data_IF_024137870321
#
_entry.id   IF_024137870321
#
_cell.length_a   1.000
_cell.length_b   1.000
_cell.length_c   1.000
_cell.angle_alpha   90.00
_cell.angle_beta   90.00
_cell.angle_gamma   90.00
#
_symmetry.space_group_name_H-M   'P 1'
#
loop_
_entity.id
_entity.type
_entity.pdbx_description
1 polymer ?
#
# COMPACT_ATOMS: atom_id res chain seq x y z
N UNK A 1 -9.37 1.70 -24.15
CA UNK A 1 -8.98 1.76 -22.94
C UNK A 1 -7.29 2.35 -22.54
N UNK A 2 -6.40 2.47 -23.81
CA UNK A 2 -4.68 3.02 -23.82
C UNK A 2 -5.01 4.39 -23.04
N UNK A 3 -5.88 5.10 -22.83
CA UNK A 3 -5.87 6.83 -22.25
C UNK A 3 -6.68 6.87 -20.84
N UNK A 4 -7.07 5.69 -20.44
CA UNK A 4 -8.28 5.25 -19.06
C UNK A 4 -7.02 4.65 -18.10
N UNK A 5 -7.24 4.88 -17.33
CA UNK A 5 -6.61 4.26 -16.23
C UNK A 5 -5.18 4.26 -16.16
N UNK A 6 -4.71 5.84 -15.92
CA UNK A 6 -3.87 6.15 -15.26
C UNK A 6 -3.31 5.83 -14.33
N UNK A 7 -1.63 5.82 -14.04
CA UNK A 7 -1.35 5.16 -12.90
C UNK A 7 -0.59 6.23 -11.82
N UNK A 8 -0.23 6.24 -10.66
CA UNK A 8 0.51 6.84 -9.86
C UNK A 8 0.81 5.91 -8.77
N UNK A 9 1.75 5.94 -8.43
CA UNK A 9 2.89 5.00 -7.19
C UNK A 9 2.83 5.86 -6.08
N UNK A 10 2.69 5.70 -4.83
CA UNK A 10 3.67 6.10 -3.76
C UNK A 10 4.61 4.67 -3.22
N UNK A 11 5.53 5.06 -2.55
CA UNK A 11 6.23 3.81 -1.42
C UNK A 11 6.83 4.72 -0.56
N UNK A 12 6.96 4.17 0.33
CA UNK A 12 7.30 4.71 1.91
C UNK A 12 8.35 3.79 2.32
N UNK A 13 9.99 4.61 2.16
CA UNK A 13 10.65 3.60 2.91
C UNK A 13 11.18 3.88 4.20
N UNK A 14 11.81 2.94 5.06
CA UNK A 14 12.21 3.67 6.47
C UNK A 14 13.70 3.92 5.98
N UNK A 15 14.55 4.39 6.88
CA UNK A 15 16.18 5.16 7.06
C UNK A 15 16.68 4.22 8.02
N UNK A 16 17.37 3.23 8.05
CA UNK A 16 17.64 2.13 9.02
C UNK A 16 19.80 2.75 9.06
N UNK A 17 19.73 2.85 10.00
CA UNK A 17 21.27 2.67 10.58
C UNK A 17 21.94 1.73 9.39
N UNK A 18 23.35 1.13 9.54
CA UNK A 18 23.71 0.48 8.89
C UNK A 18 24.69 -0.52 9.61
N UNK A 19 24.69 0.01 11.00
CA UNK A 19 25.19 -0.89 12.39
C UNK A 19 24.38 -0.86 13.32
N UNK A 20 23.66 -0.62 13.36
CA UNK A 20 22.63 -1.01 14.57
C UNK A 20 21.25 -1.61 13.82
N UNK A 21 21.03 -1.69 12.80
CA UNK A 21 20.04 -1.62 11.84
C UNK A 21 18.77 -1.26 12.68
N UNK A 22 18.87 -0.32 13.44
CA UNK A 22 17.86 0.86 13.94
C UNK A 22 17.36 1.47 13.46
N UNK A 23 15.72 1.97 13.55
CA UNK A 23 15.64 3.12 12.03
C UNK A 23 16.21 4.35 12.69
N UNK A 24 16.47 5.40 11.81
CA UNK A 24 17.00 6.26 12.51
C UNK A 24 16.56 7.51 11.77
N UNK A 25 16.11 8.65 12.48
CA UNK A 25 15.86 10.36 11.67
C UNK A 25 17.35 11.05 10.73
N UNK A 26 16.66 11.48 10.04
CA UNK A 26 17.67 11.59 8.66
C UNK A 26 17.45 13.29 8.39
N UNK A 27 17.13 14.08 9.60
CA UNK A 27 16.78 15.58 9.71
C UNK A 27 16.62 16.40 8.31
N UNK A 28 15.81 15.24 7.58
CA UNK A 28 15.25 15.89 6.53
C UNK A 28 16.20 16.06 5.16
N UNK A 29 17.90 15.94 5.49
CA UNK A 29 18.88 16.20 4.18
C UNK A 29 18.32 15.51 3.08
N UNK A 30 18.22 14.01 3.24
CA UNK A 30 17.67 12.84 2.15
C UNK A 30 16.73 13.34 1.30
N UNK A 31 15.58 14.13 1.86
CA UNK A 31 14.25 14.15 1.38
C UNK A 31 14.65 16.33 0.72
N UNK A 32 15.44 16.83 0.96
CA UNK A 32 15.71 17.59 0.68
C UNK A 32 16.75 17.76 -0.83
N UNK A 33 18.17 17.03 -0.43
CA UNK A 33 19.18 16.64 -1.61
C UNK A 33 18.08 16.03 -2.98
N UNK A 34 17.30 14.97 -2.78
CA UNK A 34 16.36 14.29 -3.43
C UNK A 34 15.15 15.02 -4.07
N UNK A 35 15.04 15.74 -3.66
CA UNK A 35 13.60 16.96 -4.02
C UNK A 35 14.78 18.17 -5.06
N UNK A 36 15.71 18.47 -5.37
CA UNK A 36 16.47 18.92 -6.27
C UNK A 36 16.79 18.02 -7.10
N UNK A 37 16.45 16.91 -7.37
CA UNK A 37 16.85 16.22 -8.34
C UNK A 37 15.33 15.82 -9.06
N UNK A 38 14.51 15.36 -8.09
CA UNK A 38 13.04 14.85 -8.19
C UNK A 38 11.63 15.54 -7.85
N UNK A 39 12.10 16.95 -7.31
CA UNK A 39 10.92 17.80 -6.62
C UNK A 39 9.59 17.25 -6.20
N UNK A 40 8.66 17.11 -6.40
CA UNK A 40 7.50 16.78 -5.40
C UNK A 40 7.61 15.31 -5.74
N UNK A 41 8.38 14.41 -5.82
CA UNK A 41 8.11 12.95 -5.79
C UNK A 41 8.96 12.45 -4.49
N UNK A 42 9.89 13.14 -4.07
CA UNK A 42 9.88 12.78 -2.95
C UNK A 42 9.65 13.61 -1.71
N UNK A 43 9.39 13.06 -0.69
CA UNK A 43 8.59 13.85 0.50
C UNK A 43 9.03 13.45 1.98
N UNK A 44 8.93 14.23 2.71
CA UNK A 44 9.10 14.05 4.42
C UNK A 44 7.68 13.36 4.95
N UNK A 45 7.71 12.35 5.79
CA UNK A 45 6.46 12.03 6.35
C UNK A 45 6.52 12.01 7.73
N UNK A 46 5.70 11.74 8.21
CA UNK A 46 5.07 11.85 9.86
C UNK A 46 6.59 11.64 10.77
N UNK A 47 7.41 10.54 10.73
CA UNK A 47 7.86 9.67 11.58
C UNK A 47 9.61 10.55 10.74
N UNK A 48 10.59 10.98 10.91
CA UNK A 48 11.38 11.85 10.39
C UNK A 48 12.43 10.20 10.03
N UNK A 49 12.38 9.56 10.30
CA UNK A 49 13.48 7.89 10.00
C UNK A 49 12.51 7.08 8.37
N UNK A 50 10.88 8.10 7.86
CA UNK A 50 10.38 7.58 6.86
C UNK A 50 10.62 8.64 5.72
N UNK A 51 10.78 7.99 4.18
CA UNK A 51 11.20 8.98 2.67
C UNK A 51 9.92 8.74 1.93
N UNK A 52 8.37 9.13 1.74
CA UNK A 52 8.22 8.68 0.35
C UNK A 52 8.26 9.40 -0.27
N UNK A 53 8.62 8.26 -1.37
CA UNK A 53 8.46 8.64 -3.12
C UNK A 53 7.15 8.54 -3.63
N UNK A 54 6.70 9.00 -4.54
CA UNK A 54 5.71 9.30 -5.89
C UNK A 54 6.12 9.60 -7.15
N UNK A 55 5.28 8.79 -7.94
CA UNK A 55 5.77 8.66 -9.17
C UNK A 55 4.60 10.08 -10.05
N UNK A 56 5.19 10.34 -10.84
CA UNK A 56 4.14 11.25 -11.86
C UNK A 56 2.89 10.13 -12.13
N UNK A 57 1.96 10.67 -12.94
CA UNK A 57 0.96 10.27 -14.13
C UNK A 57 2.02 9.65 -14.98
N UNK A 58 1.47 7.85 -14.76
CA UNK A 58 1.94 7.18 -15.43
C UNK A 58 1.00 6.69 -16.70
N UNK A 59 1.33 6.27 -17.87
CA UNK A 59 0.75 6.03 -19.09
C UNK A 59 0.31 4.16 -18.41
N UNK A 60 1.44 3.54 -17.81
CA UNK A 60 1.19 1.94 -17.87
C UNK A 60 2.02 1.78 -16.98
N UNK A 61 2.04 0.42 -15.98
CA UNK A 61 3.10 -0.02 -15.67
C UNK A 61 4.75 -0.03 -15.69
N UNK A 62 5.01 0.54 -16.69
CA UNK A 62 5.88 0.22 -17.76
C UNK A 62 7.00 1.34 -16.67
N UNK A 63 6.17 2.80 -17.61
CA UNK A 63 6.30 3.65 -17.00
C UNK A 63 6.63 4.37 -15.31
N UNK A 64 5.68 3.79 -14.83
CA UNK A 64 5.67 3.47 -13.46
C UNK A 64 7.10 3.00 -12.61
N UNK A 65 7.32 1.53 -13.30
CA UNK A 65 8.49 0.76 -12.75
C UNK A 65 9.24 1.72 -13.20
N UNK A 66 9.80 2.35 -14.09
CA UNK A 66 10.83 3.33 -14.46
C UNK A 66 11.06 4.16 -13.25
N UNK A 67 9.96 5.08 -13.11
CA UNK A 67 10.09 6.19 -11.99
C UNK A 67 10.25 5.46 -11.07
N UNK A 68 9.66 4.24 -10.04
CA UNK A 68 10.06 3.71 -9.37
C UNK A 68 11.24 3.20 -8.82
N UNK A 69 11.65 2.81 -10.05
CA UNK A 69 13.35 2.13 -10.04
C UNK A 69 14.40 3.54 -9.97
N UNK A 70 14.32 4.23 -10.71
CA UNK A 70 14.47 5.65 -10.90
C UNK A 70 15.30 6.39 -9.00
N UNK A 71 13.98 6.37 -8.53
CA UNK A 71 13.37 6.96 -7.25
C UNK A 71 14.13 6.35 -5.99
N UNK A 72 13.84 5.12 -6.39
CA UNK A 72 14.40 3.72 -5.01
C UNK A 72 16.23 4.23 -5.16
N UNK A 73 16.43 4.31 -6.36
CA UNK A 73 18.14 4.24 -6.65
C UNK A 73 18.48 5.71 -6.28
N UNK A 74 17.87 6.45 -6.70
CA UNK A 74 18.49 8.04 -5.96
C UNK A 74 18.29 8.45 -4.39
N UNK A 75 17.23 7.57 -3.88
CA UNK A 75 17.07 8.15 -2.20
C UNK A 75 18.00 6.84 -1.63
N UNK A 76 18.12 5.88 -1.91
CA UNK A 76 19.21 5.19 -1.93
C UNK A 76 20.41 5.66 -1.75
N UNK A 77 21.12 6.32 -2.94
CA UNK A 77 21.95 6.63 -3.06
C UNK A 77 22.52 7.89 -2.07
N UNK A 78 21.79 8.51 -2.17
CA UNK A 78 21.35 10.18 -0.83
C UNK A 78 21.82 9.38 0.41
N UNK A 79 20.83 8.45 0.56
CA UNK A 79 21.29 7.59 2.11
C UNK A 79 22.44 7.02 2.06
N UNK A 80 22.84 6.30 1.17
CA UNK A 80 23.99 5.90 1.26
C UNK A 80 25.29 7.04 1.62
N UNK A 81 25.27 8.42 1.10
CA UNK A 81 26.06 9.57 1.37
C UNK A 81 26.20 10.06 3.03
N UNK A 82 24.85 9.51 3.31
CA UNK A 82 25.24 10.34 4.99
C UNK A 82 25.46 8.96 5.53
N UNK A 83 25.66 7.63 4.63
CA UNK A 83 26.15 6.64 5.82
C UNK A 83 24.69 5.58 6.19
N UNK A 84 23.90 5.58 5.46
CA UNK A 84 22.49 5.27 5.85
C UNK A 84 21.72 4.48 4.86
N UNK A 85 20.73 3.51 5.14
CA UNK A 85 19.92 2.63 4.24
C UNK A 85 18.98 3.04 4.26
N UNK A 86 18.33 2.64 3.04
CA UNK A 86 16.39 2.33 2.96
C UNK A 86 16.39 0.95 2.90
N UNK A 87 14.90 0.42 3.75
CA UNK A 87 14.17 -1.00 3.38
C UNK A 87 12.82 -0.79 3.16
N UNK A 88 12.33 -1.60 2.94
CA UNK A 88 10.58 -1.53 2.32
C UNK A 88 9.95 -2.62 3.02
N UNK A 89 9.79 -2.45 4.12
CA UNK A 89 8.45 -3.64 4.11
C UNK A 89 7.35 -2.43 5.36
N UNK A 90 6.08 -2.98 5.38
CA UNK A 90 5.35 -2.48 6.48
C UNK A 90 5.87 -2.53 7.58
N UNK A 91 6.56 -2.46 8.26
CA UNK A 91 7.07 -2.60 9.63
C UNK A 91 8.57 -2.32 9.75
N UNK A 92 9.26 -2.12 10.73
CA UNK A 92 10.20 -2.63 11.03
C UNK A 92 10.27 -3.49 12.22
N UNK A 93 11.19 -4.35 11.90
CA UNK A 93 11.23 -5.53 12.97
C UNK A 93 11.49 -5.32 14.52
N UNK A 94 12.22 -4.57 14.98
CA UNK A 94 12.42 -4.39 16.08
C UNK A 94 12.68 -3.03 16.81
N UNK A 95 12.67 -2.29 15.78
CA UNK A 95 12.54 -0.41 16.41
C UNK A 95 11.52 -0.10 16.96
N UNK A 96 12.01 0.89 17.96
CA UNK A 96 10.65 1.35 18.97
C UNK A 96 10.18 2.49 18.88
N UNK A 97 8.66 3.09 18.53
CA UNK A 97 8.12 4.01 18.19
C UNK A 97 8.15 4.77 18.98
N UNK A 98 8.47 4.87 19.98
CA UNK A 98 8.93 5.86 21.54
C UNK A 98 10.23 6.83 21.32
N UNK A 99 10.86 6.07 20.70
CA UNK A 99 12.42 6.20 19.93
C UNK A 99 12.38 7.10 18.41
N UNK A 100 11.55 7.10 17.91
CA UNK A 100 11.35 7.85 17.00
C UNK A 100 11.05 9.67 16.77
N UNK A 101 11.53 10.44 16.35
CA UNK A 101 11.13 11.74 15.95
C UNK A 101 10.38 12.11 14.80
N UNK A 102 9.31 13.19 15.39
CA UNK A 102 8.27 13.62 14.44
C UNK A 102 8.81 14.82 13.39
N UNK A 103 8.46 15.21 12.61
CA UNK A 103 8.99 15.45 11.54
C UNK A 103 8.61 17.13 11.73
N UNK A 104 8.91 18.13 11.72
CA UNK A 104 8.86 19.40 12.00
C UNK A 104 7.96 20.58 10.96
N UNK A 105 6.76 20.10 11.13
CA UNK A 105 5.90 20.13 9.95
C UNK A 105 4.03 20.64 10.78
N UNK A 106 3.40 21.61 10.52
CA UNK A 106 2.56 22.33 11.16
C UNK A 106 1.13 21.00 10.92
N UNK A 107 0.99 20.53 9.95
CA UNK A 107 0.31 19.24 9.45
C UNK A 107 0.45 18.12 10.08
N UNK A 108 1.70 17.92 10.66
CA UNK A 108 2.00 16.88 11.72
C UNK A 108 2.08 16.79 13.08
N UNK A 109 2.33 18.06 13.37
CA UNK A 109 1.67 18.87 15.05
C UNK A 109 0.53 18.72 14.95
N UNK A 110 -0.56 19.05 13.99
CA UNK A 110 -2.10 19.29 14.35
C UNK A 110 -1.99 17.49 14.35
N UNK A 111 -2.11 16.26 13.63
CA UNK A 111 -2.32 14.82 13.90
C UNK A 111 -2.29 14.71 15.18
N UNK A 112 -0.66 14.91 15.54
CA UNK A 112 -0.27 14.32 17.12
C UNK A 112 -0.91 14.72 17.91
N UNK A 113 -1.01 16.33 18.04
CA UNK A 113 -2.39 16.80 18.79
C UNK A 113 -3.53 16.25 19.16
N UNK A 114 -4.44 15.93 17.83
CA UNK A 114 -5.36 15.32 17.71
C UNK A 114 -5.47 13.75 18.37
N UNK A 115 -4.61 12.96 17.88
CA UNK A 115 -4.36 11.33 17.49
C UNK A 115 -3.89 11.26 19.08
N UNK A 116 -2.92 12.01 19.25
CA UNK A 116 -2.04 11.67 20.80
C UNK A 116 -1.34 10.35 20.21
N UNK A 117 -1.32 9.65 20.72
CA UNK A 117 -0.35 7.94 20.69
C UNK A 117 -0.47 7.49 20.05
N UNK A 118 -1.88 7.27 19.09
CA UNK A 118 -2.48 6.48 17.77
C UNK A 118 -1.52 6.72 17.03
N UNK A 119 -1.54 8.55 16.59
CA UNK A 119 -0.34 8.75 16.46
C UNK A 119 1.03 8.73 15.75
N UNK A 120 1.56 8.77 17.29
CA UNK A 120 3.33 8.83 17.81
C UNK A 120 3.14 7.45 17.36
N UNK A 121 2.37 6.24 17.41
CA UNK A 121 2.53 4.45 17.28
C UNK A 121 2.53 4.67 15.68
N UNK A 122 2.08 5.27 14.77
CA UNK A 122 1.84 4.74 13.72
C UNK A 122 2.87 4.76 12.58
N UNK A 123 4.60 4.44 13.23
CA UNK A 123 4.96 3.72 12.14
C UNK A 123 5.44 2.47 11.76
N UNK A 124 4.90 2.56 10.31
CA UNK A 124 3.98 2.17 9.76
C UNK A 124 4.97 2.52 8.00
N UNK A 125 4.74 1.39 6.90
CA UNK A 125 5.39 1.65 5.78
C UNK A 125 4.14 1.35 4.51
N UNK A 126 3.51 2.17 3.89
CA UNK A 126 2.91 1.71 2.69
C UNK A 126 3.39 1.93 1.38
N UNK A 127 2.39 0.83 0.56
CA UNK A 127 2.05 1.42 -0.99
C UNK A 127 0.98 1.47 -1.16
N UNK A 128 0.99 2.73 -1.98
CA UNK A 128 -0.37 3.45 -2.58
C UNK A 128 -0.30 3.22 -3.94
N UNK A 129 -1.59 3.13 -4.37
CA UNK A 129 -1.29 2.95 -5.80
C UNK A 129 -2.80 4.01 -6.28
N UNK A 130 -2.48 4.66 -6.91
CA UNK A 130 -3.76 5.45 -7.89
C UNK A 130 -4.21 5.02 -8.90
N UNK A 131 -5.36 5.26 -9.47
CA UNK A 131 -6.05 4.48 -10.79
C UNK A 131 -6.94 5.91 -11.41
N UNK A 132 -5.96 6.14 -12.64
CA UNK A 132 -7.00 7.13 -13.31
C UNK A 132 -8.30 7.39 -13.53
N UNK A 133 -9.49 8.05 -13.52
CA UNK A 133 -10.91 7.89 -13.89
C UNK A 133 -11.40 8.94 -14.90
N UNK A 134 -12.26 9.01 -15.31
CA UNK A 134 -12.28 9.98 -16.49
C UNK A 134 -13.43 11.24 -15.75
N UNK A 135 -14.38 10.73 -14.42
CA UNK A 135 -14.83 11.19 -13.90
C UNK A 135 -15.05 10.75 -12.43
N UNK A 136 -15.08 11.30 -10.97
CA UNK A 136 -15.55 10.88 -9.88
C UNK A 136 -16.59 9.94 -9.45
N UNK A 137 -17.56 10.13 -10.60
CA UNK A 137 -19.14 9.45 -10.41
C UNK A 137 -18.40 8.10 -10.57
N UNK A 138 -17.49 7.88 -11.75
CA UNK A 138 -17.31 6.51 -12.23
C UNK A 138 -16.32 5.87 -11.36
N UNK A 139 -15.38 6.81 -10.95
CA UNK A 139 -14.95 6.02 -9.37
C UNK A 139 -15.24 5.85 -8.37
N UNK A 140 -16.41 6.36 -8.26
CA UNK A 140 -17.14 5.81 -6.78
C UNK A 140 -17.77 5.03 -6.89
N UNK A 141 -18.74 4.40 -8.27
CA UNK A 141 -19.83 3.04 -8.47
C UNK A 141 -17.99 1.96 -8.77
N UNK A 142 -16.88 2.19 -9.48
CA UNK A 142 -15.78 0.76 -9.31
C UNK A 142 -15.08 0.80 -7.72
N UNK A 143 -14.82 1.80 -6.89
CA UNK A 143 -14.89 1.36 -5.64
C UNK A 143 -15.28 0.82 -5.03
N UNK A 144 -16.75 1.09 -5.26
CA UNK A 144 -18.10 0.04 -4.51
C UNK A 144 -18.15 -1.49 -4.68
N UNK A 145 -17.14 -1.92 -5.84
CA UNK A 145 -16.68 -3.17 -6.45
C UNK A 145 -15.87 -3.69 -6.27
N UNK A 146 -14.60 -3.16 -5.92
CA UNK A 146 -13.49 -3.36 -5.83
C UNK A 146 -12.90 -3.47 -4.58
N UNK A 147 -14.23 -2.88 -3.57
CA UNK A 147 -13.93 -3.51 -2.15
C UNK A 147 -13.90 -5.18 -1.83
N UNK A 148 -14.16 -5.97 -2.34
CA UNK A 148 -14.55 -7.32 -2.43
C UNK A 148 -13.20 -7.80 -2.43
N UNK A 149 -12.40 -7.36 -4.10
CA UNK A 149 -10.93 -7.61 -4.10
C UNK A 149 -9.70 -7.66 -3.17
N UNK A 150 -10.32 -6.26 -2.33
CA UNK A 150 -8.87 -5.76 -1.77
C UNK A 150 -8.37 -6.74 -0.50
N UNK A 151 -9.24 -7.95 -0.17
CA UNK A 151 -8.51 -9.05 0.83
C UNK A 151 -7.31 -9.97 0.29
N UNK A 152 -8.21 -10.18 -1.47
CA UNK A 152 -7.34 -11.30 -2.45
C UNK A 152 -5.52 -10.27 -2.42
N UNK A 153 -5.33 -8.69 -2.44
CA UNK A 153 -4.50 -8.14 -3.10
C UNK A 153 -3.78 -8.08 -1.59
N UNK A 154 -4.16 -7.40 -0.69
CA UNK A 154 -3.54 -7.65 0.81
C UNK A 154 -3.06 -8.86 0.98
N UNK A 155 -3.63 -9.81 0.67
CA UNK A 155 -2.83 -11.39 1.23
C UNK A 155 -1.67 -11.22 0.49
N UNK A 156 -1.83 -11.02 -0.68
CA UNK A 156 -0.34 -10.75 -1.84
C UNK A 156 0.41 -10.22 -0.85
N UNK A 157 0.01 -8.79 -0.83
CA UNK A 157 0.97 -8.04 -0.15
C UNK A 157 1.58 -8.13 1.11
N UNK A 158 1.22 -8.88 1.96
CA UNK A 158 1.81 -9.09 3.35
C UNK A 158 3.13 -8.88 3.51
N UNK A 159 3.66 -8.11 4.22
CA UNK A 159 5.01 -7.67 4.34
C UNK A 159 5.44 -6.95 5.93
N UNK A 160 4.81 -7.35 6.68
CA UNK A 160 5.01 -6.57 8.26
C UNK A 160 4.52 -8.18 9.17
N UNK A 161 5.75 -9.02 9.23
CA UNK A 161 5.00 -10.09 10.41
C UNK A 161 5.53 -9.97 12.09
N UNK A 162 6.80 -8.80 11.87
CA UNK A 162 7.03 -8.44 13.20
C UNK A 162 7.30 -7.21 13.50
N UNK A 163 7.06 -6.70 15.16
CA UNK A 163 7.01 -5.59 15.58
C UNK A 163 7.72 -5.56 16.59
N UNK A 164 8.40 -4.42 17.51
CA UNK A 164 8.69 -4.80 18.33
C UNK A 164 9.83 -5.44 18.98
N UNK A 165 10.71 -5.89 18.10
CA UNK A 165 11.12 -7.53 18.42
C UNK A 165 10.08 -8.69 18.89
N UNK A 166 8.75 -8.62 18.49
CA UNK A 166 8.07 -9.96 18.08
C UNK A 166 7.52 -9.90 17.02
N UNK A 167 7.87 -11.34 17.03
CA UNK A 167 6.70 -12.33 16.06
C UNK A 167 5.27 -12.03 16.53
N UNK A 168 4.19 -11.60 15.52
CA UNK A 168 3.33 -10.90 16.19
C UNK A 168 2.04 -12.05 15.72
N UNK A 169 2.45 -12.78 14.68
CA UNK A 169 1.38 -13.67 14.49
C UNK A 169 0.84 -13.64 13.38
N UNK A 170 0.81 -12.68 12.86
CA UNK A 170 -0.18 -12.05 11.34
C UNK A 170 1.34 -11.84 10.18
N UNK A 171 0.83 -11.75 8.94
CA UNK A 171 1.78 -11.59 7.99
C UNK A 171 1.49 -9.93 7.70
N UNK A 172 0.68 -9.56 7.94
CA UNK A 172 0.49 -7.66 7.75
C UNK A 172 0.00 -7.71 9.51
N UNK A 173 0.94 -7.06 10.00
CA UNK A 173 0.79 -6.19 11.21
C UNK A 173 0.78 -4.46 10.89
N UNK A 174 1.19 -4.27 9.97
CA UNK A 174 0.65 -2.86 9.75
C UNK A 174 -0.50 -2.08 9.77
N UNK A 175 -1.37 -3.33 9.03
CA UNK A 175 -2.91 -2.90 9.24
C UNK A 175 -3.64 -2.68 10.81
N UNK A 176 -2.60 -3.44 11.81
CA UNK A 176 -3.28 -3.45 13.22
C UNK A 176 -2.87 -2.32 13.68
N UNK A 177 -1.90 -1.45 13.61
CA UNK A 177 -1.42 -0.39 14.21
C UNK A 177 -1.84 0.89 13.23
N UNK A 178 -2.45 0.95 11.98
CA UNK A 178 -2.77 1.33 11.41
C UNK A 178 -4.78 1.82 11.87
N UNK A 179 -5.17 0.61 12.79
CA UNK A 179 -6.79 0.30 12.68
C UNK A 179 -6.80 1.70 13.87
N UNK A 180 -5.98 1.75 14.73
CA UNK A 180 -6.19 2.78 15.79
C UNK A 180 -6.74 4.18 14.92
N UNK A 181 -6.50 4.79 14.09
CA UNK A 181 -6.34 5.85 13.04
C UNK A 181 -7.96 5.68 13.24
N UNK A 182 -9.05 6.94 13.33
CA UNK A 182 -10.22 7.27 13.01
C UNK A 182 -9.92 6.74 11.82
N UNK A 183 -11.33 6.86 11.36
CA UNK A 183 -11.75 6.77 9.49
C UNK A 183 -10.80 5.82 8.60
N UNK A 184 -10.42 5.07 9.10
CA UNK A 184 -9.42 3.79 8.27
C UNK A 184 -10.43 2.32 8.27
N UNK A 185 -9.49 1.35 7.50
CA UNK A 185 -10.03 0.37 6.87
C UNK A 185 -11.41 0.62 5.62
N UNK A 186 -12.14 -0.82 5.57
CA UNK A 186 -13.02 -0.63 4.76
C UNK A 186 -13.48 0.59 4.82
N UNK A 187 -14.25 1.30 3.55
CA UNK A 187 -15.07 2.07 3.61
C UNK A 187 -16.73 1.68 3.51
N UNK A 188 -17.52 2.46 3.72
CA UNK A 188 -19.16 1.92 3.44
C UNK A 188 -19.32 2.08 2.16
N UNK A 189 -20.42 1.39 1.67
CA UNK A 189 -20.73 2.15 0.15
C UNK A 189 -21.48 3.12 -0.16
N UNK A 190 -20.94 3.85 -0.76
CA UNK A 190 -21.51 5.29 -1.43
C UNK A 190 -22.49 4.71 -2.69
N UNK A 191 -23.70 5.62 -2.85
CA UNK A 191 -24.57 5.67 -3.55
C UNK A 191 -24.43 6.22 -4.86
N UNK A 192 -23.49 7.58 -4.54
CA UNK A 192 -23.27 8.47 -5.96
C UNK A 192 -21.91 9.25 -4.94
N UNK A 193 -21.31 9.90 -6.36
CA UNK A 193 -20.71 10.72 -5.62
C UNK A 193 -21.38 12.45 -4.32
N UNK A 194 -22.78 12.40 -4.68
CA UNK A 194 -22.72 13.43 -3.79
C UNK A 194 -22.92 12.44 -2.68
N UNK A 195 -23.28 11.53 -2.11
CA UNK A 195 -23.33 11.18 -0.89
C UNK A 195 -22.33 10.81 0.09
N UNK A 196 -21.22 10.33 -0.95
CA UNK A 196 -19.73 10.46 -0.51
C UNK A 196 -19.72 11.85 -0.19
N UNK A 197 -19.73 13.50 -1.03
CA UNK A 197 -19.57 14.40 -0.93
C UNK A 197 -20.56 15.35 0.59
N UNK A 198 -21.80 14.40 0.31
CA UNK A 198 -22.69 14.69 1.91
C UNK A 198 -21.50 14.40 3.26
N UNK A 199 -21.26 13.06 3.25
CA UNK A 199 -20.75 12.14 4.27
C UNK A 199 -19.40 13.43 4.56
N UNK A 200 -18.47 13.66 3.88
CA UNK A 200 -17.32 14.38 3.62
C UNK A 200 -17.81 16.21 4.53
N UNK A 201 -18.79 16.57 3.49
CA UNK A 201 -19.17 17.91 4.37
C UNK A 201 -19.65 17.89 5.71
N UNK A 202 -20.62 16.60 6.41
CA UNK A 202 -21.12 16.71 7.49
C UNK A 202 -19.68 16.43 8.33
N UNK A 203 -18.62 15.77 7.97
CA UNK A 203 -17.73 15.38 9.47
C UNK A 203 -16.79 16.63 8.83
N UNK A 204 -16.56 17.57 8.02
CA UNK A 204 -16.53 19.17 8.14
C UNK A 204 -17.18 20.28 9.26
N UNK A 205 -18.14 19.91 8.89
CA UNK A 205 -19.85 20.52 9.39
C UNK A 205 -19.53 20.77 10.74
N UNK A 206 -18.92 19.00 11.56
CA UNK A 206 -19.02 18.98 12.68
C UNK A 206 -18.17 18.80 13.29
N UNK A 207 -16.59 19.50 12.54
CA UNK A 207 -14.91 19.87 12.91
C UNK A 207 -14.83 18.08 12.92
N UNK A 208 -15.03 17.27 12.67
CA UNK A 208 -14.68 15.90 12.89
C UNK A 208 -13.21 15.92 11.96
N UNK A 209 -12.97 16.67 10.75
CA UNK A 209 -11.98 16.95 9.82
C UNK A 209 -12.36 18.63 9.15
N UNK A 210 -11.33 18.91 8.94
CA UNK A 210 -10.70 19.94 8.09
C UNK A 210 -10.91 19.82 6.63
N UNK A 211 -10.40 18.81 5.98
CA UNK A 211 -10.66 18.50 4.20
C UNK A 211 -10.68 16.59 4.66
N UNK A 212 -10.84 16.34 3.18
CA UNK A 212 -10.95 14.63 3.24
C UNK A 212 -9.91 13.83 3.03
N UNK A 213 -8.59 14.79 3.48
CA UNK A 213 -7.68 13.98 3.42
C UNK A 213 -7.20 13.03 4.71
N UNK A 214 -8.20 13.62 5.58
CA UNK A 214 -8.32 12.95 6.63
C UNK A 214 -8.69 11.98 7.40
N UNK A 215 -9.59 11.12 5.93
CA UNK A 215 -9.95 10.01 5.88
C UNK A 215 -8.47 8.76 5.39
N UNK A 216 -8.65 7.43 6.19
CA UNK A 216 -7.62 6.94 5.60
C UNK A 216 -8.04 5.33 5.47
N UNK A 217 -9.12 5.41 4.78
CA UNK A 217 -9.68 4.29 4.08
C UNK A 217 -8.51 3.48 3.03
N UNK A 218 -8.94 2.44 3.39
CA UNK A 218 -8.30 1.12 2.61
C UNK A 218 -8.05 1.52 1.07
N UNK A 219 -9.39 1.97 0.98
CA UNK A 219 -9.50 2.69 -0.85
C UNK A 219 -10.84 3.77 -0.46
N UNK A 220 -10.19 4.68 -1.41
CA UNK A 220 -10.79 6.15 -1.31
C UNK A 220 -10.89 6.77 -2.42
N UNK A 221 -11.68 7.07 -2.93
CA UNK A 221 -11.32 8.09 -3.95
C UNK A 221 -11.42 9.88 -3.87
N UNK A 222 -10.50 9.78 -4.79
CA UNK A 222 -9.43 10.81 -3.86
C UNK A 222 -9.93 12.22 -4.35
N UNK A 223 -9.72 12.93 -3.06
CA UNK A 223 -11.06 13.99 -2.77
C UNK A 223 -10.17 15.45 -3.82
N UNK A 224 -9.33 15.46 -4.24
CA UNK A 224 -8.58 16.68 -5.18
C UNK A 224 -8.26 15.90 -6.86
N UNK A 225 -7.93 14.34 -6.90
CA UNK A 225 -7.74 13.92 -8.43
C UNK A 225 -8.62 12.96 -8.70
N UNK A 226 -8.93 12.99 -10.05
CA UNK A 226 -10.13 12.08 -10.62
C UNK A 226 -9.28 10.31 -10.27
N UNK A 227 -8.71 10.04 -9.15
CA UNK A 227 -8.18 9.23 -9.06
C UNK A 227 -9.42 7.97 -7.69
N UNK A 228 -9.04 6.69 -7.92
CA UNK A 228 -9.11 5.81 -6.61
C UNK A 228 -8.01 5.50 -6.21
N UNK A 229 -7.73 5.57 -5.10
CA UNK A 229 -6.34 5.41 -4.02
C UNK A 229 -6.77 4.32 -3.32
N UNK A 230 -5.63 3.34 -3.60
CA UNK A 230 -5.67 1.57 -3.25
C UNK A 230 -3.92 2.25 -1.52
N UNK A 231 -4.86 2.18 -0.81
CA UNK A 231 -4.03 2.27 0.48
C UNK A 231 -3.60 0.99 1.57
N UNK A 232 -4.08 -0.46 1.06
CA UNK A 232 -4.28 -1.35 2.16
C UNK A 232 -3.00 -2.67 1.82
N UNK A 233 -2.00 -2.14 1.07
CA UNK A 233 -0.98 -3.01 0.87
C UNK A 233 -0.09 -2.44 1.96
N UNK A 234 0.91 -3.62 2.47
CA UNK A 234 2.42 -3.22 3.15
C UNK A 234 3.24 -2.78 1.88
N UNK A 235 4.42 -1.69 2.29
CA UNK A 235 5.14 -1.38 1.07
C UNK A 235 6.34 -3.17 0.62
N UNK A 236 6.09 -3.10 -0.38
CA UNK A 236 6.71 -4.07 -0.85
C UNK A 236 8.65 -3.82 -0.74
N UNK A 237 9.00 -5.21 -0.79
CA UNK A 237 10.58 -5.19 -0.50
C UNK A 237 10.91 -5.51 -2.36
N UNK A 238 10.03 -5.87 -3.32
CA UNK A 238 10.57 -5.93 -5.17
C UNK A 238 9.41 -4.91 -5.78
N UNK A 239 10.56 -4.09 -6.58
CA UNK A 239 9.92 -3.22 -7.74
C UNK A 239 8.76 -4.27 -8.39
N UNK A 240 9.08 -5.46 -8.51
CA UNK A 240 8.41 -6.14 -9.45
C UNK A 240 7.30 -6.71 -8.38
N UNK A 241 6.71 -6.42 -7.04
CA UNK A 241 6.13 -7.06 -6.35
C UNK A 241 4.98 -5.46 -6.06
N UNK A 242 5.52 -4.35 -6.22
CA UNK A 242 5.10 -3.17 -6.68
C UNK A 242 4.39 -2.87 -7.97
N UNK A 243 5.29 -3.46 -8.92
CA UNK A 243 4.00 -3.45 -9.95
C UNK A 243 3.36 -4.66 -10.55
N UNK A 244 3.76 -5.51 -9.83
CA UNK A 244 2.09 -6.45 -9.92
C UNK A 244 0.86 -6.41 -9.12
N UNK A 245 1.15 -5.66 -8.11
CA UNK A 245 -0.19 -4.67 -7.39
C UNK A 245 -0.33 -3.86 -8.02
N UNK A 246 0.19 -3.34 -8.60
CA UNK A 246 0.22 -2.10 -8.95
C UNK A 246 -1.21 -2.21 -10.21
N UNK A 247 -0.36 -3.40 -11.62
CA UNK A 247 -1.09 -3.84 -12.47
C UNK A 247 -2.34 -4.61 -11.97
N UNK A 248 -2.59 -5.71 -11.15
CA UNK A 248 -4.22 -6.15 -10.44
C UNK A 248 -5.08 -4.91 -10.06
N UNK A 249 -4.31 -3.74 -9.23
CA UNK A 249 -5.56 -2.86 -9.39
C UNK A 249 -6.10 -2.11 -10.34
N UNK A 250 -4.90 -2.01 -11.81
CA UNK A 250 -5.70 -1.48 -12.73
C UNK A 250 -6.43 -2.10 -13.66
N UNK A 251 -6.19 -3.38 -13.64
CA UNK A 251 -6.82 -4.23 -14.43
C UNK A 251 -8.40 -4.77 -13.83
N UNK A 252 -8.29 -4.74 -12.34
CA UNK A 252 -9.89 -4.54 -11.42
C UNK A 252 -10.51 -3.24 -12.27
N UNK A 253 -9.99 -2.48 -11.83
CA UNK A 253 -10.57 -1.12 -12.19
C UNK A 253 -11.16 -1.14 -13.85
N UNK A 254 -10.17 -1.37 -14.27
CA UNK A 254 -10.66 -1.83 -16.03
C UNK A 254 -11.48 -2.88 -16.30
N UNK A 255 -11.80 -4.07 -16.06
CA UNK A 255 -12.45 -4.95 -15.72
C UNK A 255 -13.82 -4.65 -15.37
N UNK A 256 -14.20 -3.77 -14.07
CA UNK A 256 -15.29 -3.69 -13.61
C UNK A 256 -15.63 -2.47 -14.51
N UNK A 257 -15.08 -1.30 -15.09
CA UNK A 257 -15.31 -0.66 -15.91
C UNK A 257 -16.14 -1.24 -17.07
N UNK A 258 -15.16 -2.38 -17.80
CA UNK A 258 -15.97 -3.18 -19.24
C UNK A 258 -16.95 -3.79 -18.71
N UNK A 259 -17.50 -4.51 -17.53
CA UNK A 259 -18.46 -4.68 -17.05
C UNK A 259 -19.51 -3.88 -17.12
N UNK A 260 -19.58 -2.51 -16.77
CA UNK A 260 -20.14 -1.66 -16.97
C UNK A 260 -21.08 -0.99 -18.26
N UNK A 261 -19.92 -1.22 -18.97
CA UNK A 261 -20.35 -1.19 -20.36
C UNK A 261 -21.16 -2.21 -21.28
N UNK A 262 -21.35 -3.25 -20.55
CA UNK A 262 -21.85 -4.44 -20.88
C UNK A 262 -22.97 -4.50 -20.22
N UNK A 263 -23.28 -3.38 -19.18
CA UNK A 263 -24.57 -3.19 -18.66
C UNK A 263 -24.59 -4.20 -16.80
N UNK A 264 -23.17 -4.82 -16.84
CA UNK A 264 -23.27 -6.02 -15.74
C UNK A 264 -22.65 -5.30 -14.63
N UNK A 265 -22.65 -5.82 -13.36
CA UNK A 265 -21.86 -5.27 -12.37
C UNK A 265 -21.53 -5.99 -11.42
N UNK A 266 -20.36 -6.07 -10.52
CA UNK A 266 -19.93 -6.97 -9.63
C UNK A 266 -20.76 -6.93 -8.56
N UNK A 267 -20.70 -7.92 -7.66
CA UNK A 267 -21.92 -7.75 -6.52
C UNK A 267 -20.92 -6.32 -5.40
N UNK A 268 -21.57 -5.83 -4.70
CA UNK A 268 -20.88 -5.15 -3.68
C UNK A 268 -21.61 -5.70 -2.45
N UNK A 269 -20.67 -6.25 -1.31
CA UNK A 269 -20.92 -6.81 -0.39
C UNK A 269 -20.70 -5.51 0.81
N UNK A 270 -20.76 -6.10 2.24
CA UNK A 270 -21.27 -5.49 3.22
C UNK A 270 -19.67 -5.24 4.20
N UNK A 271 -19.55 -3.62 4.65
CA UNK A 271 -18.43 -3.55 4.84
C UNK A 271 -17.81 -4.82 6.39
N UNK A 272 -18.78 -5.19 7.10
CA UNK A 272 -18.30 -6.46 7.77
C UNK A 272 -18.45 -7.37 7.04
N UNK A 273 -18.71 -7.52 6.54
CA UNK A 273 -18.28 -9.05 5.41
C UNK A 273 -16.76 -9.02 5.12
N UNK A 274 -16.49 -7.77 4.47
CA UNK A 274 -15.21 -7.65 3.87
C UNK A 274 -14.16 -7.71 4.61
N UNK A 275 -14.54 -7.14 5.88
CA UNK A 275 -13.56 -6.72 7.17
C UNK A 275 -12.99 -7.92 7.73
N UNK A 276 -14.15 -8.99 7.59
CA UNK A 276 -13.55 -10.38 8.30
C UNK A 276 -12.70 -11.02 6.99
N UNK A 277 -12.59 -10.92 5.99
CA UNK A 277 -11.97 -11.56 5.01
C UNK A 277 -10.34 -10.91 5.08
N UNK A 278 -10.40 -8.99 5.07
CA UNK A 278 -9.53 -8.01 5.53
C UNK A 278 -8.76 -8.59 6.99
N UNK A 279 -9.38 -9.36 8.40
CA UNK A 279 -8.76 -9.62 9.38
C UNK A 279 -7.87 -11.32 8.91
N UNK A 280 -8.89 -12.43 8.04
CA UNK A 280 -7.86 -13.03 7.55
C UNK A 280 -6.92 -13.07 6.31
N UNK A 281 -6.69 -11.77 5.92
CA UNK A 281 -5.84 -11.81 4.94
C UNK A 281 -4.75 -11.29 5.81
N UNK A 282 -4.55 -10.60 6.47
CA UNK A 282 -3.66 -9.87 7.79
C UNK A 282 -3.23 -11.21 8.25
N UNK A 283 -3.77 -11.91 8.79
CA UNK A 283 -3.69 -13.15 10.02
C UNK A 283 -2.69 -13.90 9.51
N UNK A 284 -3.06 -14.44 8.03
CA UNK A 284 -2.68 -15.82 7.46
C UNK A 284 -2.01 -15.57 5.96
N UNK A 285 -1.97 -14.54 5.62
CA UNK A 285 -1.59 -14.28 4.23
C UNK A 285 -2.64 -15.17 3.13
N UNK A 286 -1.75 -15.69 1.85
CA UNK A 286 -2.54 -16.21 0.68
C UNK A 286 -1.95 -17.88 1.48
N UNK A 287 -1.57 -17.87 2.68
CA UNK A 287 -1.69 -19.21 2.95
C UNK A 287 -3.13 -19.83 3.97
N UNK A 288 -4.12 -18.93 3.97
CA UNK A 288 -5.09 -18.41 4.70
C UNK A 288 -6.29 -19.04 3.86
N UNK A 289 -7.60 -19.06 4.20
CA UNK A 289 -8.76 -19.36 3.69
C UNK A 289 -9.54 -18.18 3.77
N UNK A 290 -10.41 -17.11 2.62
CA UNK A 290 -11.00 -16.05 2.31
C UNK A 290 -12.43 -16.87 2.41
N UNK A 291 -13.56 -16.39 2.89
CA UNK A 291 -14.88 -16.47 2.57
C UNK A 291 -15.29 -16.05 1.35
N UNK A 292 -15.43 -16.39 0.52
CA UNK A 292 -16.36 -16.53 -0.76
C UNK A 292 -17.90 -16.10 -0.98
N UNK A 293 -18.24 -14.93 -0.84
CA UNK A 293 -19.30 -14.32 -0.05
C UNK A 293 -20.83 -15.22 -1.39
N UNK A 294 -20.17 -15.02 -2.98
CA UNK A 294 -21.44 -16.17 -4.21
C UNK A 294 -21.97 -17.48 -3.66
N UNK A 295 -20.36 -18.11 -3.18
CA UNK A 295 -20.19 -19.54 -2.93
C UNK A 295 -21.16 -20.01 -1.53
N UNK A 296 -20.82 -18.63 -0.40
CA UNK A 296 -21.44 -19.52 0.89
C UNK A 296 -20.19 -19.95 1.41
N UNK A 297 -19.00 -19.88 1.19
CA UNK A 297 -18.63 -20.98 1.45
C UNK A 297 -16.82 -20.31 2.00
N UNK A 298 -15.89 -21.37 2.90
CA UNK A 298 -14.30 -21.19 2.85
C UNK A 298 -13.30 -21.07 1.83
N UNK A 299 -12.99 -20.82 0.87
CA UNK A 299 -12.16 -21.00 -0.39
C UNK A 299 -10.50 -20.75 0.23
N UNK A 300 -9.77 -21.76 -0.17
CA UNK A 300 -8.10 -21.39 0.45
C UNK A 300 -8.03 -19.83 -0.65
N UNK A 301 -7.16 -19.24 -0.40
CA UNK A 301 -6.48 -17.92 -0.74
C UNK A 301 -5.86 -17.77 -2.12
N UNK A 302 -5.05 -18.83 -2.40
CA UNK A 302 -4.61 -18.71 -3.57
C UNK A 302 -5.47 -19.58 -4.64
N UNK A 303 -6.46 -20.02 -4.13
CA UNK A 303 -7.41 -20.57 -5.52
C UNK A 303 -8.48 -19.25 -5.65
N UNK A 304 -8.60 -18.54 -4.94
CA UNK A 304 -8.93 -17.05 -5.30
C UNK A 304 -8.21 -16.36 -5.61
N UNK A 305 -7.08 -16.20 -5.55
CA UNK A 305 -5.96 -15.15 -6.33
C UNK A 305 -5.93 -15.85 -7.76
N UNK A 306 -5.87 -16.53 -8.10
CA UNK A 306 -6.07 -17.60 -9.63
C UNK A 306 -7.10 -17.22 -9.81
N UNK A 307 -8.38 -17.52 -9.29
CA UNK A 307 -9.94 -17.09 -9.95
C UNK A 307 -9.61 -15.53 -10.21
N UNK A 308 -9.23 -15.07 -9.26
CA UNK A 308 -9.14 -13.02 -9.81
C UNK A 308 -8.20 -13.02 -11.25
N UNK A 309 -7.32 -13.78 -10.97
CA UNK A 309 -6.36 -13.72 -12.54
C UNK A 309 -7.15 -13.98 -13.53
N UNK A 310 -7.68 -14.95 -13.68
CA UNK A 310 -8.59 -15.50 -14.65
C UNK A 310 -9.68 -14.37 -14.67
N UNK A 311 -10.38 -13.75 -14.25
CA UNK A 311 -11.22 -13.09 -14.26
C UNK A 311 -10.81 -11.78 -14.92
N UNK A 312 -9.45 -11.27 -14.79
CA UNK A 312 -9.37 -9.80 -15.16
C UNK A 312 -8.49 -10.14 -16.65
N UNK A 313 -8.34 -11.35 -16.89
CA UNK A 313 -7.38 -11.85 -18.05
C UNK A 313 -7.60 -10.97 -19.08
N UNK A 314 -8.63 -10.87 -19.72
CA UNK A 314 -9.45 -10.02 -20.71
C UNK A 314 -9.22 -8.60 -21.00
N UNK A 315 -8.55 -8.25 -19.97
CA UNK A 315 -7.74 -6.78 -20.10
C UNK A 315 -6.69 -6.59 -20.10
N UNK A 316 -5.62 -7.44 -19.56
CA UNK A 316 -4.49 -7.14 -19.29
C UNK A 316 -3.77 -6.95 -20.42
N UNK A 317 -3.67 -7.59 -21.40
CA UNK A 317 -2.96 -7.69 -22.44
C UNK A 317 -3.03 -5.83 -23.47
N UNK A 318 -4.79 -5.67 -23.10
CA UNK A 318 -5.05 -4.34 -23.38
C UNK A 318 -4.13 -3.08 -22.56
N UNK A 319 -4.26 -3.54 -21.59
CA UNK A 319 -3.23 -2.70 -20.60
C UNK A 319 -1.75 -2.77 -20.58
N UNK A 320 -1.22 -4.15 -21.54
CA UNK A 320 0.09 -4.35 -21.37
C UNK A 320 1.12 -4.42 -20.52
N UNK A 321 0.29 -5.06 -19.58
CA UNK A 321 0.97 -5.17 -17.96
C UNK A 321 0.85 -6.57 -17.85
N UNK A 322 0.78 -7.58 -18.76
CA UNK A 322 0.86 -9.26 -18.58
C UNK A 322 2.15 -9.75 -17.74
N UNK A 323 3.61 -9.29 -17.78
CA UNK A 323 4.36 -9.41 -17.35
C UNK A 323 4.31 -9.46 -15.48
N UNK A 324 3.87 -7.82 -15.35
CA UNK A 324 3.59 -7.64 -14.17
C UNK A 324 2.55 -8.60 -13.70
N UNK A 325 0.98 -9.21 -13.94
CA UNK A 325 0.31 -9.83 -13.45
C UNK A 325 0.76 -11.47 -13.49
N UNK A 326 1.64 -11.69 -14.57
CA UNK A 326 2.34 -12.96 -14.28
C UNK A 326 3.58 -13.01 -13.24
N UNK A 327 3.42 -12.16 -12.39
CA UNK A 327 4.55 -12.04 -11.19
C UNK A 327 3.89 -12.70 -10.20
N UNK A 328 2.56 -12.22 -10.04
CA UNK A 328 1.77 -12.93 -9.03
C UNK A 328 1.57 -14.47 -8.84
N UNK A 329 1.98 -15.03 -9.74
CA UNK A 329 2.34 -16.59 -10.06
C UNK A 329 3.33 -16.89 -8.84
N UNK A 330 4.72 -16.21 -8.93
CA UNK A 330 5.64 -15.95 -8.11
C UNK A 330 6.08 -15.94 -6.63
N UNK A 331 4.55 -15.16 -6.72
CA UNK A 331 4.18 -14.49 -5.50
C UNK A 331 3.76 -16.22 -4.45
N UNK A 332 2.79 -16.72 -5.34
CA UNK A 332 1.97 -17.62 -4.81
C UNK A 332 2.84 -19.00 -4.63
N UNK A 333 3.89 -18.47 -5.47
CA UNK A 333 5.61 -20.10 -5.05
C UNK A 333 6.15 -19.94 -4.31
N UNK A 334 6.55 -18.24 -4.41
CA UNK A 334 8.03 -18.41 -3.10
C UNK A 334 7.66 -17.38 -2.06
N UNK A 335 5.84 -17.39 -1.86
CA UNK A 335 5.44 -16.68 -0.57
C UNK A 335 5.63 -15.07 -0.67
N UNK A 336 5.07 -14.68 0.06
CA UNK A 336 4.63 -12.92 0.52
C UNK A 336 6.27 -12.78 1.32
N UNK A 337 6.42 -11.18 1.09
CA UNK A 337 7.30 -10.33 1.75
C UNK A 337 7.47 -10.82 3.28
N UNK A 338 6.01 -11.41 3.98
CA UNK A 338 6.31 -11.83 5.16
C UNK A 338 6.76 -12.87 5.23
N UNK A 339 6.11 -13.86 4.49
CA UNK A 339 7.02 -15.36 4.62
C UNK A 339 8.40 -15.27 4.64
N UNK A 340 8.52 -14.77 3.50
CA UNK A 340 10.58 -14.89 3.04
C UNK A 340 10.77 -13.90 4.59
N UNK A 341 10.63 -12.58 5.07
CA UNK A 341 10.79 -12.22 6.37
C UNK A 341 10.67 -13.12 7.67
N UNK A 342 9.90 -14.16 7.57
CA UNK A 342 9.71 -15.36 8.70
C UNK A 342 10.82 -16.25 8.77
N UNK A 343 10.88 -16.81 7.49
CA UNK A 343 12.16 -17.88 6.98
C UNK A 343 13.10 -17.18 7.12
N UNK A 344 13.45 -16.13 6.77
CA UNK A 344 15.07 -15.74 7.46
C UNK A 344 15.19 -15.72 8.69
N UNK A 345 14.04 -15.14 9.57
CA UNK A 345 14.22 -15.46 11.09
C UNK A 345 14.23 -16.67 11.77
N UNK A 346 13.60 -17.60 11.21
CA UNK A 346 13.15 -18.54 11.50
C UNK A 346 14.82 -19.62 11.50
N UNK A 347 15.48 -19.34 10.72
CA UNK A 347 17.07 -19.34 10.26
C UNK A 347 17.79 -19.06 11.25
N UNK A 348 18.15 -17.61 11.67
CA UNK A 348 19.14 -16.99 11.92
C UNK A 348 19.21 -17.00 13.61
N UNK A 349 17.35 -16.48 13.64
CA UNK A 349 16.91 -16.41 15.26
C UNK A 349 17.20 -14.95 15.35
N UNK A 350 17.28 -14.16 14.31
CA UNK A 350 18.19 -12.36 14.37
C UNK A 350 17.42 -11.77 13.79
N UNK A 351 16.92 -10.94 14.37
CA UNK A 351 16.19 -9.26 14.11
C UNK A 351 16.47 -8.71 12.65
N UNK A 352 18.03 -8.01 13.58
CA UNK A 352 19.36 -7.65 12.77
C UNK A 352 18.71 -7.91 10.99
N UNK A 353 19.68 -9.68 11.23
CA UNK A 353 19.67 -10.74 9.55
C UNK A 353 18.37 -10.06 8.97
N UNK A 354 16.79 -10.01 9.79
CA UNK A 354 16.11 -9.98 8.73
C UNK A 354 16.20 -7.99 8.47
N UNK A 355 16.31 -7.33 8.78
CA UNK A 355 16.92 -5.80 8.51
C UNK A 355 17.64 -5.76 6.93
N UNK A 356 18.65 -6.87 7.67
CA UNK A 356 19.95 -6.67 6.21
C UNK A 356 19.08 -7.31 5.21
N UNK A 357 18.36 -8.02 5.21
CA UNK A 357 17.50 -8.90 4.06
C UNK A 357 16.83 -8.07 3.75
N UNK A 358 16.04 -7.66 4.55
CA UNK A 358 15.14 -6.12 3.56
C UNK A 358 15.67 -5.29 3.11
N UNK A 359 16.70 -4.64 3.32
CA UNK A 359 17.70 -3.79 2.68
C UNK A 359 18.46 -4.06 1.62
N UNK A 360 18.52 -5.42 1.52
CA UNK A 360 19.03 -5.90 0.50
C UNK A 360 18.09 -6.33 -0.76
N UNK A 361 17.26 -6.34 -0.22
CA UNK A 361 15.68 -6.85 -1.36
C UNK A 361 15.17 -5.86 -1.85
N UNK A 362 15.34 -4.67 -1.02
CA UNK A 362 14.61 -3.69 -1.62
C UNK A 362 15.58 -2.27 -2.90
N UNK A 363 16.76 -2.98 -3.10
CA UNK A 363 17.79 -2.76 -3.96
C UNK A 363 17.95 -3.39 -5.29
N UNK A 364 17.13 -4.44 -5.25
CA UNK A 364 16.71 -5.56 -6.48
C UNK A 364 15.73 -4.45 -7.48
N UNK A 365 16.41 -4.40 -8.48
CA UNK A 365 16.17 -3.69 -9.78
C UNK A 365 15.89 -1.99 -9.55
N UNK A 366 16.22 -1.66 -8.51
CA UNK A 366 16.67 0.00 -8.36
C UNK A 366 17.70 -0.02 -9.06
N UNK A 367 17.78 1.15 -10.36
CA UNK A 367 19.09 1.76 -11.04
C UNK A 367 18.62 3.42 -11.36
N UNK A 368 19.48 3.54 -12.24
CA UNK A 368 19.75 5.13 -12.77
C UNK A 368 18.85 5.51 -13.96
#
# INVERSE_FOLDING_TARGET
MKNEFTLGVEEEYMVVDPVTRELTSHDQKIVEAAQKIHKDQVKAEMHQAVVEVGTGICKNTEQARLEISQLRYTVSQLAGEQGLRIGAAGTHPFSHWEKQLITEHPRYSEIVNELQEAARSNLIFGLHVHVGFQSRELAIHIANQVRYFLPHVFALSTNSPFWENRNTGYKSFRTKIFDKFPRTGIPDIFNSIEDYDNYVKLLIKTNSIDNAKKIWWDIRVHPFFETIEFRICDCPMLIDETMAFTALFQCLCAKLYKLRLQNMKFISYSRALINENKWRAARYGIDGNLIDFGKEMEVNCRNLILELLDFIDDVVDELGCRNDINYVLKILENGTGADRQLAVYEQSGNFETVVDYITSQTLIGAKQ
#
